data_IF_801954160027
#
_entry.id   IF_801954160027
#
_cell.length_a   1.000
_cell.length_b   1.000
_cell.length_c   1.000
_cell.angle_alpha   90.00
_cell.angle_beta   90.00
_cell.angle_gamma   90.00
#
_symmetry.space_group_name_H-M   'P 1'
#
loop_
_entity.id
_entity.type
_entity.pdbx_description
1 polymer ?
#
# COMPACT_ATOMS: atom_id res chain seq x y z
N UNK A 1 48.65 -7.60 -39.36
CA UNK A 1 46.88 -7.73 -38.73
C UNK A 1 46.81 -8.56 -38.28
N UNK A 2 46.81 -8.56 -36.94
CA UNK A 2 46.69 -9.49 -35.81
C UNK A 2 44.79 -9.38 -36.05
N UNK A 3 44.20 -10.31 -36.31
CA UNK A 3 42.52 -10.22 -35.89
C UNK A 3 42.35 -11.45 -34.51
N UNK A 4 41.98 -10.18 -33.56
CA UNK A 4 41.62 -11.31 -32.12
C UNK A 4 39.95 -11.55 -32.82
N UNK A 5 40.39 -13.08 -33.05
CA UNK A 5 38.64 -13.41 -32.85
C UNK A 5 38.41 -13.86 -31.79
N UNK A 6 37.11 -12.80 -32.06
CA UNK A 6 36.24 -13.02 -30.75
C UNK A 6 35.84 -14.16 -30.48
N UNK A 7 35.93 -14.36 -29.02
CA UNK A 7 35.20 -15.30 -28.23
C UNK A 7 34.20 -15.72 -28.59
N UNK A 8 33.20 -16.93 -28.64
CA UNK A 8 32.30 -17.67 -29.36
C UNK A 8 31.11 -16.99 -28.16
N UNK A 9 30.28 -16.51 -29.23
CA UNK A 9 29.11 -16.17 -28.36
C UNK A 9 28.43 -17.12 -27.31
N UNK A 10 28.40 -17.25 -26.11
CA UNK A 10 27.87 -18.49 -25.18
C UNK A 10 26.51 -18.66 -25.36
N UNK A 11 26.52 -20.23 -26.62
CA UNK A 11 24.84 -20.14 -27.00
C UNK A 11 24.20 -20.98 -25.43
N UNK A 12 23.11 -20.36 -25.05
CA UNK A 12 22.37 -20.84 -23.89
C UNK A 12 21.93 -22.62 -23.67
N UNK A 13 22.78 -22.63 -23.17
CA UNK A 13 21.80 -24.57 -22.73
C UNK A 13 21.51 -24.46 -21.41
N UNK A 14 20.13 -24.92 -21.18
CA UNK A 14 19.15 -25.31 -20.15
C UNK A 14 19.67 -25.75 -19.17
N UNK A 15 21.39 -26.67 -19.07
CA UNK A 15 22.08 -26.90 -17.97
C UNK A 15 22.19 -25.53 -16.88
N UNK A 16 22.45 -24.43 -18.15
CA UNK A 16 23.16 -23.14 -17.08
C UNK A 16 21.93 -22.41 -16.18
N UNK A 17 20.78 -23.13 -16.49
CA UNK A 17 20.00 -22.67 -15.21
C UNK A 17 19.84 -22.87 -14.12
N UNK A 18 20.24 -24.80 -13.99
CA UNK A 18 20.48 -25.62 -12.67
C UNK A 18 21.71 -25.16 -12.38
N UNK A 19 23.10 -25.38 -13.16
CA UNK A 19 24.67 -25.47 -12.59
C UNK A 19 24.87 -23.88 -12.32
N UNK A 20 24.78 -23.34 -12.98
CA UNK A 20 25.35 -21.83 -13.45
C UNK A 20 25.30 -20.93 -12.21
N UNK A 21 25.93 -20.55 -11.24
CA UNK A 21 25.62 -19.47 -9.59
C UNK A 21 24.76 -18.25 -9.89
N UNK A 22 24.49 -17.89 -11.73
CA UNK A 22 24.59 -16.43 -12.00
C UNK A 22 22.68 -16.61 -12.27
N UNK A 23 22.93 -18.13 -12.55
CA UNK A 23 21.16 -18.55 -13.71
C UNK A 23 20.24 -19.27 -12.28
N UNK A 24 20.79 -19.82 -11.34
CA UNK A 24 20.18 -20.74 -10.36
C UNK A 24 19.29 -19.79 -9.71
N UNK A 25 19.81 -18.86 -8.89
CA UNK A 25 19.28 -17.66 -8.02
C UNK A 25 17.88 -17.45 -8.56
N UNK A 26 17.69 -17.27 -9.78
CA UNK A 26 16.25 -16.64 -10.53
C UNK A 26 15.61 -17.91 -10.89
N UNK A 27 16.48 -18.92 -11.44
CA UNK A 27 15.13 -20.08 -11.35
C UNK A 27 14.81 -20.62 -10.47
N UNK A 28 15.45 -20.78 -9.09
CA UNK A 28 15.05 -21.11 -7.85
C UNK A 28 13.43 -19.94 -8.00
N UNK A 29 14.09 -19.09 -7.39
CA UNK A 29 12.68 -17.77 -7.15
C UNK A 29 11.84 -17.79 -8.15
N UNK A 30 11.68 -18.02 -9.26
CA UNK A 30 10.49 -18.10 -10.46
C UNK A 30 9.77 -19.32 -10.14
N UNK A 31 10.16 -20.69 -10.16
CA UNK A 31 9.76 -21.79 -9.74
C UNK A 31 9.06 -21.60 -7.83
N UNK A 32 10.09 -20.79 -7.32
CA UNK A 32 9.37 -20.93 -5.92
C UNK A 32 7.95 -19.92 -5.96
N UNK A 33 7.82 -18.76 -6.44
CA UNK A 33 7.18 -17.71 -7.06
C UNK A 33 5.81 -18.87 -7.96
N UNK A 34 6.16 -19.82 -8.94
CA UNK A 34 5.06 -20.50 -9.17
C UNK A 34 4.26 -21.30 -8.33
N UNK A 35 5.31 -22.11 -7.22
CA UNK A 35 5.02 -22.65 -6.58
C UNK A 35 3.83 -21.87 -5.18
N UNK A 36 4.58 -20.96 -4.94
CA UNK A 36 3.79 -20.49 -4.02
C UNK A 36 2.49 -19.58 -4.64
N UNK A 37 2.01 -19.41 -5.82
CA UNK A 37 1.23 -19.05 -6.38
C UNK A 37 0.08 -20.14 -6.59
N UNK A 38 0.63 -21.13 -6.58
CA UNK A 38 -0.51 -22.26 -7.42
C UNK A 38 -0.90 -22.95 -5.59
N UNK A 39 -0.23 -22.74 -4.57
CA UNK A 39 -0.41 -23.18 -3.18
C UNK A 39 -1.59 -21.57 -2.79
N UNK A 40 -1.34 -20.97 -3.07
CA UNK A 40 -2.47 -19.84 -3.17
C UNK A 40 -3.87 -19.61 -3.67
N UNK A 41 -3.83 -20.06 -4.67
CA UNK A 41 -4.58 -20.61 -5.82
C UNK A 41 -5.32 -21.72 -5.34
N UNK A 42 -4.51 -22.63 -4.68
CA UNK A 42 -5.60 -24.10 -4.55
C UNK A 42 -6.16 -23.80 -3.28
N UNK A 43 -5.53 -22.87 -2.30
CA UNK A 43 -6.07 -22.61 -0.41
C UNK A 43 -7.08 -21.90 -1.30
N UNK A 44 -7.05 -20.43 -2.44
CA UNK A 44 -8.33 -19.80 -2.24
C UNK A 44 -9.46 -20.21 -3.21
N UNK A 45 -9.25 -21.50 -3.76
CA UNK A 45 -10.25 -22.36 -4.30
C UNK A 45 -10.85 -23.20 -3.17
N UNK A 46 -9.94 -24.03 -2.74
CA UNK A 46 -10.55 -24.82 -1.41
C UNK A 46 -11.47 -24.12 -0.49
N UNK A 47 -10.69 -22.61 0.05
CA UNK A 47 -11.75 -21.69 0.91
C UNK A 47 -13.21 -21.57 0.38
N UNK A 48 -12.82 -21.16 -1.45
CA UNK A 48 -14.34 -20.43 -2.17
C UNK A 48 -15.20 -21.80 -1.72
N UNK A 49 -14.77 -22.95 -2.36
CA UNK A 49 -15.27 -23.91 -2.02
C UNK A 49 -16.29 -24.35 -1.04
N UNK A 50 -15.32 -24.54 0.16
CA UNK A 50 -15.68 -24.82 1.32
C UNK A 50 -17.00 -23.83 2.12
N UNK A 51 -16.66 -22.55 2.03
CA UNK A 51 -17.76 -21.30 2.17
C UNK A 51 -18.78 -21.21 1.07
N UNK A 52 -19.16 -22.11 -0.34
CA UNK A 52 -20.34 -21.89 -1.09
C UNK A 52 -20.84 -23.24 -0.47
N UNK A 53 -20.15 -24.09 0.11
CA UNK A 53 -20.75 -25.30 1.07
C UNK A 53 -21.69 -25.01 1.99
N UNK A 54 -20.97 -24.05 2.77
CA UNK A 54 -21.62 -23.23 4.11
C UNK A 54 -22.65 -22.65 3.65
N UNK A 55 -22.58 -22.40 2.34
CA UNK A 55 -24.41 -21.21 2.30
C UNK A 55 -23.69 -19.77 2.12
N UNK A 56 -22.27 -19.34 2.20
CA UNK A 56 -22.01 -18.18 2.49
C UNK A 56 -20.78 -17.92 1.01
N UNK A 57 -20.99 -18.10 -0.22
CA UNK A 57 -20.59 -17.56 -1.36
C UNK A 57 -19.60 -16.24 -1.37
N UNK A 58 -18.76 -16.12 -1.38
CA UNK A 58 -17.57 -15.26 -1.63
C UNK A 58 -18.65 -14.25 -2.78
N UNK A 59 -18.76 -13.53 -2.23
CA UNK A 59 -19.20 -12.24 -3.70
C UNK A 59 -19.44 -11.13 -3.17
N UNK A 60 -19.22 -10.31 -4.34
CA UNK A 60 -18.99 -9.02 -4.23
C UNK A 60 -20.40 -8.00 -4.86
N UNK A 61 -21.84 -8.52 -4.61
CA UNK A 61 -23.02 -8.55 -5.16
C UNK A 61 -23.56 -7.50 -3.69
N UNK A 62 -22.60 -7.68 -3.07
CA UNK A 62 -23.54 -6.65 -1.65
C UNK A 62 -22.93 -4.90 -1.97
N UNK A 63 -21.48 -4.54 -3.13
CA UNK A 63 -21.27 -3.68 -2.89
C UNK A 63 -22.34 -2.92 -4.06
N UNK A 64 -23.46 -3.09 -4.90
CA UNK A 64 -24.14 -2.97 -5.58
C UNK A 64 -25.53 -2.73 -4.38
N UNK A 65 -25.60 -3.70 -3.51
CA UNK A 65 -26.60 -3.83 -2.23
C UNK A 65 -26.81 -1.93 -1.96
N UNK A 66 -28.13 -1.43 -1.43
CA UNK A 66 -28.04 -0.33 -0.89
C UNK A 66 -27.76 -0.15 0.25
N UNK A 67 -26.69 0.81 0.63
CA UNK A 67 -26.12 0.75 1.75
C UNK A 67 -27.13 1.05 3.59
N UNK A 68 -28.15 1.56 3.19
CA UNK A 68 -29.04 1.77 4.25
C UNK A 68 -28.44 2.32 5.20
N UNK A 69 -27.60 2.88 5.51
CA UNK A 69 -26.84 3.60 6.68
C UNK A 69 -26.67 5.48 6.15
N UNK A 70 -26.84 6.41 7.02
CA UNK A 70 -26.61 7.58 6.28
C UNK A 70 -25.28 8.32 6.64
N UNK A 71 -24.76 8.95 6.00
CA UNK A 71 -23.41 9.66 5.95
C UNK A 71 -23.49 11.06 6.50
N UNK A 72 -22.77 11.49 7.43
CA UNK A 72 -23.46 13.17 8.13
C UNK A 72 -22.71 14.10 7.00
N UNK A 73 -21.45 13.75 6.76
CA UNK A 73 -20.40 14.19 5.58
C UNK A 73 -20.52 13.64 4.52
N UNK A 74 -20.95 14.40 2.91
CA UNK A 74 -21.17 13.97 2.11
C UNK A 74 -20.64 15.19 1.16
N UNK A 75 -19.15 14.93 0.23
CA UNK A 75 -18.84 16.10 -0.40
C UNK A 75 -19.25 15.59 -1.61
N UNK A 76 -20.40 14.38 -2.38
CA UNK A 76 -21.04 14.69 -3.37
C UNK A 76 -22.34 13.45 -2.32
N UNK A 77 -23.63 13.67 -3.93
CA UNK A 77 -24.69 13.51 -2.86
C UNK A 77 -25.35 12.04 -3.30
N UNK A 78 -25.12 11.83 -1.73
CA UNK A 78 -25.37 10.45 -1.50
C UNK A 78 -26.85 10.04 -0.52
N UNK A 79 -27.58 9.44 -0.54
CA UNK A 79 -28.72 8.93 0.29
C UNK A 79 -28.26 7.43 0.79
N UNK A 80 -29.44 7.08 1.66
CA UNK A 80 -29.20 5.51 2.33
C UNK A 80 -29.52 4.80 1.69
N UNK A 81 -30.55 5.16 0.01
CA UNK A 81 -30.61 4.20 -0.72
C UNK A 81 -29.52 3.69 -1.73
N UNK A 82 -28.57 4.91 -1.82
CA UNK A 82 -27.36 4.72 -2.84
C UNK A 82 -26.12 2.91 -1.90
N UNK A 83 -26.02 2.80 -3.51
CA UNK A 83 -25.19 1.47 -2.81
C UNK A 83 -23.94 1.61 -2.16
N UNK A 84 -23.65 0.46 -1.39
CA UNK A 84 -22.05 0.67 -0.65
C UNK A 84 -21.23 0.72 -1.28
N UNK A 85 -20.58 0.76 -2.47
CA UNK A 85 -19.73 1.24 -3.55
C UNK A 85 -19.74 2.51 -3.58
N UNK A 86 -20.39 3.60 -3.74
CA UNK A 86 -21.09 4.82 -3.66
C UNK A 86 -20.35 5.32 -2.04
N UNK A 87 -21.13 4.66 -1.39
CA UNK A 87 -20.75 5.60 0.21
C UNK A 87 -19.06 5.33 0.67
N UNK A 88 -18.51 3.95 0.23
CA UNK A 88 -17.14 3.74 0.37
C UNK A 88 -16.43 5.16 -0.58
N UNK A 89 -17.09 5.13 -1.49
CA UNK A 89 -16.32 6.48 -2.45
C UNK A 89 -16.38 7.54 -1.69
N UNK A 90 -17.91 8.05 -0.74
CA UNK A 90 -17.57 9.34 -0.60
C UNK A 90 -16.54 8.96 1.00
N UNK A 91 -17.07 8.41 1.88
CA UNK A 91 -15.61 7.95 2.62
C UNK A 91 -14.65 8.35 2.55
N UNK A 92 -13.97 7.30 1.08
CA UNK A 92 -12.68 7.92 0.55
C UNK A 92 -12.52 9.69 0.50
N UNK A 93 -13.21 10.32 0.05
CA UNK A 93 -13.46 11.56 -0.11
C UNK A 93 -13.45 12.25 0.63
N UNK A 94 -13.60 12.23 1.68
CA UNK A 94 -14.37 12.34 3.22
C UNK A 94 -12.20 12.90 4.22
N UNK A 95 -12.16 11.02 4.11
CA UNK A 95 -10.74 11.31 4.42
C UNK A 95 -9.62 11.71 3.35
N UNK A 96 -9.63 11.91 2.26
CA UNK A 96 -8.81 13.20 1.36
C UNK A 96 -8.83 13.84 1.77
N UNK A 97 -9.99 14.64 1.73
CA UNK A 97 -10.12 16.15 2.34
C UNK A 97 -9.91 16.02 3.69
N UNK A 98 -9.90 15.53 4.41
CA UNK A 98 -9.23 15.76 5.91
C UNK A 98 -7.91 15.05 6.16
N UNK A 99 -7.22 14.77 5.03
CA UNK A 99 -5.96 13.67 4.92
C UNK A 99 -5.12 15.21 4.20
N UNK A 100 -5.62 16.45 3.31
CA UNK A 100 -5.09 17.57 2.45
C UNK A 100 -5.04 18.49 3.67
N UNK A 101 -6.02 19.13 4.38
CA UNK A 101 -6.32 19.73 5.42
C UNK A 101 -5.49 19.51 6.21
N UNK A 102 -5.23 18.32 6.94
CA UNK A 102 -3.99 18.46 8.19
C UNK A 102 -2.93 18.30 7.48
N UNK A 103 -2.35 17.76 6.53
CA UNK A 103 -0.87 18.07 6.09
C UNK A 103 -0.43 19.31 5.37
N UNK A 104 -1.84 20.28 5.33
CA UNK A 104 -1.29 21.48 5.36
C UNK A 104 -1.48 22.22 6.37
N UNK A 105 -2.27 22.01 7.48
CA UNK A 105 -2.12 22.98 8.95
C UNK A 105 -0.40 22.17 9.66
N UNK A 106 -0.20 20.99 9.59
CA UNK A 106 0.76 20.39 9.70
C UNK A 106 2.00 21.24 9.26
N UNK A 107 1.97 21.27 7.86
CA UNK A 107 2.92 22.34 7.18
C UNK A 107 3.08 23.66 7.72
N UNK A 108 2.21 24.29 8.09
CA UNK A 108 2.48 25.65 8.35
C UNK A 108 2.51 25.82 10.05
N UNK A 109 2.16 25.00 10.37
CA UNK A 109 2.62 24.72 12.01
C UNK A 109 4.35 23.86 12.32
N UNK A 110 4.32 23.14 11.25
CA UNK A 110 5.63 22.84 11.60
C UNK A 110 6.66 23.37 11.15
N UNK A 111 6.34 25.08 10.07
CA UNK A 111 7.26 25.57 9.63
C UNK A 111 7.41 26.58 10.77
N UNK A 112 6.06 27.49 11.33
CA UNK A 112 6.25 28.36 12.29
C UNK A 112 7.04 27.81 13.65
N UNK A 113 6.59 26.09 14.29
CA UNK A 113 7.69 25.65 15.28
C UNK A 113 9.39 25.89 14.63
N UNK A 114 9.43 25.20 13.49
CA UNK A 114 10.45 25.49 13.18
C UNK A 114 11.10 26.63 13.09
N UNK A 115 10.79 27.78 12.63
CA UNK A 115 11.67 29.06 12.79
C UNK A 115 11.68 29.19 14.26
N UNK A 116 10.49 29.35 15.18
CA UNK A 116 10.58 29.80 16.08
C UNK A 116 11.77 28.91 17.20
N UNK A 117 12.50 27.60 16.46
CA UNK A 117 13.26 27.06 17.58
C UNK A 117 14.52 27.76 16.84
N UNK A 118 14.73 28.97 15.90
CA UNK A 118 16.01 29.37 15.63
C UNK A 118 16.39 30.40 16.31
N UNK A 119 15.16 30.69 17.51
CA UNK A 119 14.96 32.55 18.24
C UNK A 119 16.28 32.26 18.79
N UNK A 120 17.09 33.35 18.84
CA UNK A 120 17.76 33.87 20.11
C UNK A 120 17.53 33.83 21.86
N UNK A 121 16.45 33.92 22.10
CA UNK A 121 15.48 33.56 22.99
C UNK A 121 15.45 32.45 23.09
N UNK A 122 16.48 31.87 24.70
CA UNK A 122 17.03 30.57 24.90
C UNK A 122 15.14 30.02 25.50
N UNK A 123 14.57 30.75 26.27
CA UNK A 123 13.42 30.19 26.24
C UNK A 123 12.21 29.54 25.59
N UNK A 124 12.19 30.47 24.73
CA UNK A 124 10.93 29.70 23.37
C UNK A 124 11.87 28.82 22.70
N UNK A 125 13.35 28.88 21.98
CA UNK A 125 13.93 27.72 21.56
C UNK A 125 13.99 26.40 22.39
N UNK A 126 14.07 26.60 23.43
CA UNK A 126 13.51 25.12 24.64
C UNK A 126 12.18 24.89 24.62
N UNK A 127 11.69 25.31 24.65
CA UNK A 127 10.30 25.47 24.64
C UNK A 127 9.48 24.65 23.28
N UNK A 128 10.15 25.19 22.01
CA UNK A 128 9.94 24.41 20.78
C UNK A 128 10.56 23.02 21.22
N UNK A 129 11.19 23.13 21.36
CA UNK A 129 11.96 21.62 21.26
C UNK A 129 11.50 20.56 22.39
N UNK A 130 11.22 20.82 23.58
CA UNK A 130 10.14 19.96 23.88
C UNK A 130 8.90 19.52 23.57
N UNK A 131 8.22 20.74 22.76
CA UNK A 131 6.99 20.17 21.85
C UNK A 131 7.40 19.05 20.84
N UNK A 132 8.18 19.73 20.01
CA UNK A 132 8.80 19.00 19.10
C UNK A 132 9.06 17.46 19.28
N UNK A 133 9.56 16.98 20.79
CA UNK A 133 10.33 15.74 20.95
C UNK A 133 9.05 15.21 21.60
N UNK A 134 8.03 15.80 22.25
CA UNK A 134 6.61 14.58 22.49
C UNK A 134 6.04 14.46 21.87
N UNK A 135 5.70 15.44 20.66
CA UNK A 135 4.91 14.67 19.19
C UNK A 135 5.46 14.05 18.46
N UNK A 136 6.92 13.19 18.68
CA UNK A 136 7.64 12.88 17.31
C UNK A 136 7.99 11.71 18.36
N UNK A 137 7.23 11.75 19.82
CA UNK A 137 7.95 10.20 20.60
C UNK A 137 6.45 10.29 21.26
N UNK A 138 5.19 9.97 20.60
CA UNK A 138 4.13 9.75 21.37
C UNK A 138 4.37 8.76 22.65
N UNK A 139 3.94 8.60 23.94
CA UNK A 139 3.44 7.59 24.77
C UNK A 139 2.99 6.43 24.64
#
# INVERSE_FOLDING_TARGET
>A
MTTLTDPPKEQFRLSMLLYDTRYRSATIQVIALFAFMLLAAWLISNTAQNLAELGKPIDFGFLAEPASYDINQRLIDYTSRDTHFRAALVGLLNTLVIAVLGCLAATILGVIIGVLRLSTNWLVARLNTIYVEMFRKPP
#
